data_IF_920273627423
#
_entry.id   IF_920273627423
#
_cell.length_a   1.000
_cell.length_b   1.000
_cell.length_c   1.000
_cell.angle_alpha   90.00
_cell.angle_beta   90.00
_cell.angle_gamma   90.00
#
_symmetry.space_group_name_H-M   'P 1'
#
loop_
_entity.id
_entity.type
_entity.pdbx_description
1 polymer ?
#
# COMPACT_ATOMS: atom_id res chain seq x y z
N UNK A 1 -13.21 1.98 8.11
CA UNK A 1 -11.93 2.55 7.35
C UNK A 1 -12.43 2.45 5.76
N UNK A 2 -12.29 3.53 5.02
CA UNK A 2 -12.38 3.25 3.24
C UNK A 2 -11.42 3.14 3.10
N UNK A 3 -10.46 2.35 1.98
CA UNK A 3 -9.11 2.21 1.14
C UNK A 3 -9.63 2.44 -0.49
N UNK A 4 -8.87 3.38 -0.92
CA UNK A 4 -8.78 3.85 -2.53
C UNK A 4 -7.37 3.51 -3.14
N UNK A 5 -7.27 3.10 -4.12
CA UNK A 5 -6.60 2.92 -4.49
C UNK A 5 -6.21 4.34 -5.78
N UNK A 6 -5.33 4.89 -6.13
CA UNK A 6 -5.15 5.94 -6.65
C UNK A 6 -4.41 5.44 -7.88
N UNK A 7 -3.50 4.06 -7.97
CA UNK A 7 -2.71 4.06 -8.81
C UNK A 7 -1.13 3.83 -8.38
N UNK A 8 -0.79 3.01 -8.73
CA UNK A 8 1.14 2.62 -8.49
C UNK A 8 1.06 2.33 -7.03
N UNK A 9 1.61 3.55 -6.24
CA UNK A 9 1.70 3.13 -4.72
C UNK A 9 0.66 3.68 -3.97
N UNK A 10 -0.14 4.68 -4.75
CA UNK A 10 -0.84 6.12 -4.10
C UNK A 10 -1.90 5.52 -3.38
N UNK A 11 -2.23 5.07 -2.36
CA UNK A 11 -3.65 5.10 -1.47
C UNK A 11 -4.20 6.59 -1.01
N UNK A 12 -5.84 6.32 -0.73
CA UNK A 12 -6.51 7.17 0.33
C UNK A 12 -6.85 6.25 1.36
N UNK A 13 -6.93 6.54 2.14
CA UNK A 13 -7.56 6.26 3.57
C UNK A 13 -8.37 7.40 4.10
N UNK A 14 -9.83 6.85 4.39
CA UNK A 14 -11.07 7.63 4.73
C UNK A 14 -11.36 7.29 5.64
N UNK A 15 -11.69 8.11 7.16
CA UNK A 15 -12.40 7.48 8.77
C UNK A 15 -12.74 8.67 9.11
N UNK A 16 -14.52 8.80 8.85
CA UNK A 16 -15.24 9.77 9.89
C UNK A 16 -14.45 11.17 9.25
N UNK A 17 -14.80 10.82 7.89
CA UNK A 17 -14.53 12.26 6.89
C UNK A 17 -12.96 12.69 7.02
N UNK A 18 -11.95 12.04 7.61
CA UNK A 18 -10.62 12.55 7.67
C UNK A 18 -9.90 11.78 6.91
N UNK A 19 -9.15 12.15 5.66
CA UNK A 19 -8.56 11.97 4.56
C UNK A 19 -7.13 12.39 4.71
N UNK A 20 -6.53 10.84 4.59
CA UNK A 20 -4.74 10.69 4.46
C UNK A 20 -5.26 9.99 3.12
N UNK A 21 -3.39 10.95 2.18
CA UNK A 21 -3.11 10.87 0.96
C UNK A 21 -1.77 9.84 1.27
N UNK A 22 -1.59 8.48 0.82
CA UNK A 22 -0.36 7.68 1.09
C UNK A 22 0.52 8.07 -0.39
N UNK A 23 1.66 8.12 -0.27
CA UNK A 23 2.78 7.70 -1.61
C UNK A 23 1.78 8.39 -2.78
N UNK A 24 1.65 10.02 -3.07
CA UNK A 24 1.03 10.57 -4.15
C UNK A 24 2.19 10.19 -4.94
N UNK A 25 2.08 10.31 -6.36
CA UNK A 25 3.53 10.12 -7.30
C UNK A 25 2.95 11.04 -8.68
N UNK A 26 4.52 11.25 -9.54
CA UNK A 26 4.23 11.93 -10.59
C UNK A 26 4.87 11.54 -11.51
N UNK A 27 4.60 11.63 -12.84
CA UNK A 27 5.49 10.88 -14.11
C UNK A 27 5.70 9.42 -13.72
N UNK A 28 4.87 8.66 -13.47
CA UNK A 28 3.93 7.29 -13.90
C UNK A 28 4.07 7.35 -14.77
N UNK A 29 4.08 6.18 -15.86
CA UNK A 29 3.77 6.01 -17.44
C UNK A 29 2.16 5.67 -17.49
N UNK A 30 1.48 6.15 -17.88
CA UNK A 30 -0.18 5.84 -18.54
C UNK A 30 -1.17 6.75 -17.24
N UNK A 31 -0.79 6.86 -16.06
CA UNK A 31 -1.14 7.32 -15.54
C UNK A 31 -1.77 8.83 -15.44
N UNK A 32 -2.63 9.56 -14.96
CA UNK A 32 -2.88 11.03 -15.35
C UNK A 32 -2.19 11.75 -14.06
N UNK A 33 -2.09 12.92 -14.33
CA UNK A 33 -1.21 13.74 -12.77
C UNK A 33 -2.43 13.70 -12.16
N UNK A 34 -2.23 13.31 -10.97
CA UNK A 34 -2.95 13.52 -9.61
C UNK A 34 -3.41 15.11 -9.39
N UNK A 35 -4.54 14.94 -8.46
CA UNK A 35 -5.34 16.08 -8.38
C UNK A 35 -6.06 16.02 -7.43
N UNK A 36 -5.69 15.61 -6.01
CA UNK A 36 -6.36 14.84 -4.74
C UNK A 36 -6.49 15.90 -3.66
N UNK A 37 -7.53 16.01 -2.66
CA UNK A 37 -7.36 16.26 -1.72
C UNK A 37 -7.44 16.11 0.06
N UNK A 38 -7.27 16.13 0.17
CA UNK A 38 -7.04 15.52 2.32
C UNK A 38 -6.49 16.45 3.01
N UNK A 39 -6.57 15.93 4.24
CA UNK A 39 -6.16 16.72 5.64
C UNK A 39 -4.75 16.53 5.88
N UNK A 40 -3.96 15.23 5.56
CA UNK A 40 -2.74 14.79 5.76
C UNK A 40 -2.24 13.85 4.54
N UNK A 41 -0.80 13.91 4.27
CA UNK A 41 -0.13 13.09 3.54
C UNK A 41 1.13 12.50 4.00
N UNK A 42 1.34 11.68 3.83
CA UNK A 42 2.26 10.64 4.20
C UNK A 42 2.95 9.94 3.08
N UNK A 43 4.29 10.03 3.24
CA UNK A 43 5.23 9.45 2.34
C UNK A 43 6.17 8.49 2.68
N UNK A 44 6.15 6.99 1.89
CA UNK A 44 7.35 5.95 2.35
C UNK A 44 8.53 6.47 2.15
N UNK A 45 8.77 6.78 1.22
CA UNK A 45 10.57 7.45 1.16
C UNK A 45 10.20 8.89 0.18
N UNK A 46 11.21 9.26 -0.52
CA UNK A 46 11.42 10.83 -1.38
C UNK A 46 11.48 10.44 -2.82
N UNK A 47 11.16 9.26 -2.97
CA UNK A 47 11.26 9.17 -4.81
C UNK A 47 10.14 9.76 -5.57
N UNK A 48 9.95 10.32 -6.68
CA UNK A 48 9.04 11.37 -7.64
C UNK A 48 7.59 10.66 -7.60
N UNK A 49 7.75 9.12 -7.15
CA UNK A 49 6.75 8.56 -7.48
C UNK A 49 5.97 8.18 -6.52
N UNK A 50 6.43 8.50 -5.25
CA UNK A 50 6.14 8.34 -3.49
C UNK A 50 5.91 9.36 -3.08
N UNK A 51 6.40 10.78 -3.37
CA UNK A 51 6.58 11.84 -2.42
C UNK A 51 6.13 13.49 -3.66
N UNK A 52 4.88 13.06 -4.77
CA UNK A 52 4.23 14.48 -4.95
C UNK A 52 3.54 15.01 -4.16
N UNK A 53 3.81 15.54 -3.00
CA UNK A 53 2.88 16.25 -2.01
C UNK A 53 2.45 17.11 -2.68
N UNK A 54 3.20 17.93 -3.55
CA UNK A 54 2.26 19.22 -4.42
C UNK A 54 0.94 18.77 -5.23
N UNK A 55 0.77 17.39 -5.61
CA UNK A 55 -0.38 17.03 -6.12
C UNK A 55 -1.40 16.89 -5.34
N UNK A 56 -1.31 17.55 -4.03
CA UNK A 56 -2.67 17.27 -2.81
C UNK A 56 -3.01 18.45 -2.24
N UNK A 57 -3.82 19.15 -2.45
CA UNK A 57 -4.39 20.28 -1.67
C UNK A 57 -5.07 20.06 -0.51
N UNK A 58 -4.26 20.50 0.50
CA UNK A 58 -4.56 20.25 2.07
C UNK A 58 -5.55 20.80 2.42
N UNK A 59 -6.86 20.63 3.11
CA UNK A 59 -7.73 21.01 3.56
C UNK A 59 -7.08 21.96 4.63
N UNK A 60 -7.61 23.05 4.95
CA UNK A 60 -7.38 23.93 6.26
C UNK A 60 -8.07 23.25 7.51
N UNK A 61 -7.20 23.77 8.85
CA UNK A 61 -7.77 23.36 10.22
C UNK A 61 -8.42 22.00 10.35
N UNK A 62 -8.10 20.96 9.53
CA UNK A 62 -8.53 19.78 9.78
C UNK A 62 -7.92 19.14 11.19
N UNK A 63 -6.69 19.53 11.95
CA UNK A 63 -6.70 19.04 12.85
C UNK A 63 -5.66 17.85 13.08
N UNK A 64 -5.59 16.80 14.27
CA UNK A 64 -5.32 15.60 14.14
C UNK A 64 -5.71 14.59 13.51
N UNK A 65 -7.10 14.32 13.54
CA UNK A 65 -8.12 13.62 12.32
C UNK A 65 -7.86 11.68 13.77
N UNK A 66 -8.29 10.96 13.69
CA UNK A 66 -8.89 10.06 14.05
C UNK A 66 -7.65 9.05 13.91
N UNK A 67 -6.80 9.05 13.42
CA UNK A 67 -5.73 8.09 12.75
C UNK A 67 -4.44 8.31 14.12
N UNK A 68 -3.87 7.05 14.33
CA UNK A 68 -2.74 6.95 14.46
C UNK A 68 -1.89 6.22 13.66
N UNK A 69 -0.18 6.86 13.53
CA UNK A 69 0.85 6.81 12.61
C UNK A 69 1.69 5.49 13.34
N UNK A 70 2.07 4.64 12.79
CA UNK A 70 3.17 4.02 13.45
C UNK A 70 4.04 3.86 12.34
N UNK A 71 5.30 4.23 12.32
CA UNK A 71 6.38 4.07 11.49
C UNK A 71 7.50 2.91 11.89
N UNK A 72 7.42 1.91 10.51
CA UNK A 72 8.03 1.18 11.26
C UNK A 72 9.90 0.80 10.00
N UNK A 73 11.16 1.50 10.34
CA UNK A 73 12.06 1.60 8.56
C UNK A 73 12.42 0.40 8.35
N UNK A 74 12.33 0.38 7.29
CA UNK A 74 12.71 -0.67 6.23
C UNK A 74 14.10 -0.02 5.40
N UNK A 75 14.55 -0.91 4.21
CA UNK A 75 15.11 -0.47 3.20
C UNK A 75 14.47 -0.81 1.46
N UNK A 76 14.58 0.49 0.70
CA UNK A 76 14.15 0.24 -0.62
C UNK A 76 14.93 -0.56 -1.59
N UNK A 77 15.98 -1.53 -0.23
CA UNK A 77 16.47 -2.87 -1.32
C UNK A 77 17.21 -3.79 -0.12
N UNK A 78 17.32 -5.14 -0.68
CA UNK A 78 17.80 -6.31 -0.08
C UNK A 78 19.31 -5.68 0.26
N UNK A 79 19.99 -4.85 -0.09
CA UNK A 79 21.90 -4.66 0.38
C UNK A 79 21.29 -3.87 1.42
N UNK A 80 20.46 -2.88 2.25
CA UNK A 80 20.07 -2.42 3.45
C UNK A 80 20.33 -0.92 3.44
N UNK A 81 19.71 -0.46 2.16
CA UNK A 81 19.47 0.37 1.19
C UNK A 81 20.75 1.64 0.77
N UNK A 82 21.62 0.18 0.94
CA UNK A 82 22.99 0.69 0.00
C UNK A 82 22.47 0.92 -1.51
N UNK A 83 21.40 0.67 -2.32
CA UNK A 83 21.16 0.72 -3.93
C UNK A 83 19.87 1.78 -3.53
N UNK A 84 19.14 1.86 -3.32
CA UNK A 84 18.18 2.75 -2.87
C UNK A 84 17.78 3.51 -1.62
N UNK A 85 18.41 3.22 -1.03
CA UNK A 85 17.94 4.08 0.49
C UNK A 85 17.26 3.41 1.41
N UNK A 86 16.40 4.02 2.03
CA UNK A 86 15.64 3.63 3.21
C UNK A 86 14.10 3.65 2.81
N UNK A 87 12.90 3.46 3.24
CA UNK A 87 11.57 2.75 3.03
C UNK A 87 11.12 2.79 4.46
N UNK A 88 9.69 3.90 5.13
CA UNK A 88 9.17 3.66 6.10
C UNK A 88 7.77 2.71 6.05
N UNK A 89 7.64 1.63 6.33
CA UNK A 89 6.68 1.20 5.97
C UNK A 89 5.36 1.63 7.30
N UNK A 90 4.22 1.89 7.20
CA UNK A 90 3.58 2.40 7.97
C UNK A 90 2.01 1.85 8.10
N UNK A 91 1.65 1.77 9.82
CA UNK A 91 0.69 1.07 9.72
C UNK A 91 -0.57 2.05 10.29
N UNK A 92 -1.65 2.51 9.82
CA UNK A 92 -2.45 3.74 10.16
C UNK A 92 -3.85 2.74 11.10
N UNK A 93 -4.23 3.46 12.27
CA UNK A 93 -5.01 2.69 13.18
C UNK A 93 -6.02 3.45 13.05
N UNK A 94 -7.32 3.11 12.77
CA UNK A 94 -8.39 4.17 12.94
C UNK A 94 -10.12 3.26 13.21
N UNK A 95 -10.66 4.05 14.21
CA UNK A 95 -12.20 2.95 13.85
C UNK A 95 -12.09 1.30 14.66
N UNK A 96 -10.99 0.94 14.88
CA UNK A 96 -10.55 -0.24 15.13
C UNK A 96 -10.42 -1.02 14.10
N UNK A 97 -9.93 -0.52 13.11
CA UNK A 97 -9.19 -1.06 11.69
C UNK A 97 -7.52 -0.69 11.78
N UNK A 98 -7.07 -1.70 11.37
CA UNK A 98 -5.82 -1.46 10.85
C UNK A 98 -4.63 -1.55 9.58
N UNK A 99 -4.68 -0.80 8.92
CA UNK A 99 -3.84 -0.79 7.73
C UNK A 99 -2.53 -0.38 7.70
N UNK A 100 -1.33 -1.59 6.82
CA UNK A 100 -0.50 -1.48 6.78
C UNK A 100 0.60 -0.83 5.23
N UNK A 101 0.86 0.05 4.84
CA UNK A 101 1.12 0.65 3.36
C UNK A 101 2.61 0.25 4.12
N UNK A 102 2.68 -1.23 2.73
CA UNK A 102 4.21 -1.43 3.01
C UNK A 102 5.80 -0.29 2.34
N UNK A 103 5.06 0.65 1.51
CA UNK A 103 5.66 1.37 0.68
C UNK A 103 6.73 0.62 -0.09
N UNK A 104 7.76 0.66 -0.96
CA UNK A 104 8.94 0.56 -1.90
C UNK A 104 9.49 -0.30 -0.79
N UNK A 105 9.10 -1.34 0.18
CA UNK A 105 10.19 -2.51 0.67
C UNK A 105 10.61 -3.85 -0.17
N UNK A 106 12.08 -3.19 -0.28
CA UNK A 106 12.84 -4.21 -1.12
C UNK A 106 13.30 -5.64 -0.60
N UNK A 107 13.13 -5.92 0.57
CA UNK A 107 13.39 -7.32 1.76
C UNK A 107 12.21 -7.77 1.97
N UNK A 108 11.92 -8.89 2.80
CA UNK A 108 11.21 -9.91 3.68
C UNK A 108 11.66 -9.11 5.28
N UNK A 109 10.53 -9.04 5.41
CA UNK A 109 10.12 -8.59 7.13
C UNK A 109 10.82 -9.57 7.69
N UNK A 110 12.25 -8.68 8.76
CA UNK A 110 12.76 -9.25 10.08
C UNK A 110 11.67 -9.44 10.74
N UNK A 111 11.71 -10.48 11.45
CA UNK A 111 11.21 -11.12 13.00
C UNK A 111 10.66 -9.94 13.79
N UNK A 112 11.20 -8.61 14.27
CA UNK A 112 11.17 -7.88 14.86
C UNK A 112 10.45 -6.71 14.27
N UNK A 113 10.75 -6.81 13.03
CA UNK A 113 9.66 -5.85 12.20
C UNK A 113 8.32 -6.06 11.52
N UNK A 114 8.23 -7.28 11.45
CA UNK A 114 6.71 -8.43 11.64
C UNK A 114 6.31 -8.15 13.11
N UNK A 115 6.97 -8.57 14.13
CA UNK A 115 6.15 -7.88 15.42
C UNK A 115 5.95 -6.29 15.92
N UNK A 116 6.22 -5.73 15.10
CA UNK A 116 6.16 -4.02 15.40
C UNK A 116 5.22 -3.69 14.01
N UNK A 117 4.79 -4.11 13.27
CA UNK A 117 3.82 -4.34 12.22
C UNK A 117 2.38 -4.48 12.77
N UNK A 118 2.80 -5.81 13.25
CA UNK A 118 1.82 -6.46 14.21
C UNK A 118 0.53 -7.23 13.07
N UNK A 119 -0.19 -7.74 13.89
CA UNK A 119 -2.48 -7.64 13.00
C UNK A 119 -2.61 -6.49 12.56
N UNK A 120 -2.85 -7.20 11.08
CA UNK A 120 -3.34 -5.60 9.90
C UNK A 120 -4.27 -6.91 9.60
N UNK A 121 -5.40 -5.45 9.27
CA UNK A 121 -7.06 -5.72 8.42
C UNK A 121 -6.48 -6.01 7.45
N UNK A 122 -6.02 -5.06 6.62
CA UNK A 122 -5.47 -5.18 5.09
C UNK A 122 -3.43 -4.60 5.27
N UNK A 123 -3.28 -5.25 4.34
CA UNK A 123 -1.81 -5.01 3.98
C UNK A 123 -1.98 -4.51 2.41
N UNK A 124 -1.39 -3.17 2.49
CA UNK A 124 -0.74 -2.57 0.87
C UNK A 124 0.28 -3.01 0.30
N UNK A 125 0.32 -3.99 -0.16
CA UNK A 125 1.72 -4.59 -0.50
C UNK A 125 2.40 -4.46 -1.74
N UNK A 126 3.66 -3.99 -2.13
CA UNK A 126 4.05 -4.07 -3.72
C UNK A 126 4.81 -5.37 -4.13
N UNK A 127 3.85 -5.54 -5.39
CA UNK A 127 4.54 -7.06 -6.41
C UNK A 127 5.22 -6.71 -7.42
N UNK A 128 5.55 -6.04 -8.15
CA UNK A 128 5.74 -5.40 -9.59
C UNK A 128 7.71 -5.86 -9.15
N UNK A 129 8.45 -5.90 -8.48
CA UNK A 129 9.91 -6.53 -8.18
C UNK A 129 10.46 -5.49 -9.12
N UNK A 130 11.72 -5.45 -9.30
CA UNK A 130 12.82 -4.71 -10.04
C UNK A 130 13.31 -3.89 -8.84
N UNK A 131 12.12 -2.79 -8.29
CA UNK A 131 12.29 -1.14 -7.01
C UNK A 131 11.89 -1.72 -5.78
N UNK A 132 11.49 -3.25 -5.63
CA UNK A 132 10.65 -3.65 -4.91
C UNK A 132 11.01 -4.93 -4.71
N UNK A 133 10.20 -5.81 -3.37
CA UNK A 133 10.15 -7.16 -3.44
C UNK A 133 9.19 -8.00 -4.87
N UNK A 134 9.50 -9.26 -5.15
CA UNK A 134 8.21 -9.60 -6.30
C UNK A 134 7.34 -10.06 -5.57
N UNK A 135 6.49 -10.73 -6.60
CA UNK A 135 5.12 -11.91 -6.22
C UNK A 135 5.40 -12.81 -4.73
N UNK A 136 6.69 -13.50 -5.42
CA UNK A 136 7.51 -14.39 -3.95
C UNK A 136 7.23 -13.21 -2.38
N UNK A 137 8.27 -12.70 -2.85
CA UNK A 137 8.54 -11.80 -1.32
C UNK A 137 7.57 -11.32 -1.38
N UNK A 138 6.60 -10.42 -1.84
CA UNK A 138 5.46 -10.35 -1.21
C UNK A 138 4.23 -11.17 -0.06
N UNK A 139 4.51 -12.21 -1.11
CA UNK A 139 3.86 -13.58 -0.48
C UNK A 139 4.32 -14.17 1.18
N UNK A 140 5.76 -13.75 0.59
CA UNK A 140 6.33 -14.60 2.35
C UNK A 140 6.25 -13.30 3.22
N UNK A 141 5.87 -12.53 3.08
CA UNK A 141 5.36 -10.82 3.79
C UNK A 141 4.43 -11.13 4.61
N UNK A 142 2.98 -11.65 3.49
CA UNK A 142 1.96 -11.59 3.57
C UNK A 142 1.33 -12.87 4.62
N UNK A 143 2.42 -13.97 4.08
CA UNK A 143 2.26 -14.71 5.14
C UNK A 143 2.74 -14.89 6.87
N UNK A 144 3.61 -13.98 6.78
CA UNK A 144 4.61 -13.53 8.10
C UNK A 144 3.50 -13.03 8.70
N UNK A 145 3.03 -11.87 8.38
CA UNK A 145 1.78 -11.36 8.82
C UNK A 145 0.03 -11.45 9.02
N UNK A 146 -0.26 -12.52 7.88
CA UNK A 146 -1.12 -13.08 8.18
C UNK A 146 -2.81 -11.78 8.05
N UNK A 147 -2.71 -10.75 7.01
CA UNK A 147 -3.73 -9.67 6.82
C UNK A 147 -4.83 -10.86 6.40
N UNK A 148 -6.20 -9.55 7.46
CA UNK A 148 -7.59 -10.04 6.63
C UNK A 148 -7.54 -9.83 4.74
N UNK A 149 -7.07 -9.30 4.39
CA UNK A 149 -6.98 -8.63 3.22
C UNK A 149 -5.05 -8.24 2.94
N UNK A 150 -4.76 -8.67 1.64
CA UNK A 150 -3.68 -8.16 0.89
C UNK A 150 -3.94 -7.92 0.03
N UNK A 151 -3.50 -6.79 -0.28
CA UNK A 151 -3.90 -5.70 -1.52
C UNK A 151 -2.69 -4.97 -1.88
N UNK A 152 -2.49 -5.96 -3.61
CA UNK A 152 -1.24 -5.53 -4.26
C UNK A 152 -1.15 -4.69 -5.03
N UNK A 153 -0.19 -4.00 -5.11
CA UNK A 153 0.21 -2.76 -5.22
C UNK A 153 1.76 -2.13 -6.37
N UNK A 154 2.38 -1.19 -6.94
CA UNK A 154 3.27 -1.35 -7.85
C UNK A 154 3.48 -2.31 -8.46
N UNK A 155 2.51 -2.11 -9.75
CA UNK A 155 2.47 -3.24 -10.58
C UNK A 155 2.18 -2.49 -11.51
N UNK A 156 2.89 -3.17 -12.94
CA UNK A 156 2.31 -3.26 -14.03
C UNK A 156 0.82 -3.55 -14.31
N UNK A 157 0.09 -2.70 -15.54
CA UNK A 157 -1.21 -3.18 -15.92
C UNK A 157 -1.18 -2.02 -17.05
N UNK A 158 -0.83 -2.50 -18.49
CA UNK A 158 -1.08 -1.59 -19.22
C UNK A 158 -2.32 -0.80 -19.61
N UNK A 159 -2.21 0.42 -19.73
CA UNK A 159 -1.03 1.12 -20.58
C UNK A 159 -0.36 1.84 -19.35
N UNK A 160 -0.62 1.50 -17.60
CA UNK A 160 0.20 1.87 -16.69
C UNK A 160 1.11 1.24 -16.12
N UNK A 161 1.71 1.86 -14.99
CA UNK A 161 2.97 1.64 -14.46
C UNK A 161 4.06 1.83 -15.18
N UNK A 162 5.28 1.48 -14.29
CA UNK A 162 6.95 1.72 -14.78
C UNK A 162 6.90 0.58 -15.61
N UNK A 163 7.54 0.23 -16.89
CA UNK A 163 7.49 -0.89 -17.71
C UNK A 163 8.10 -1.79 -17.95
N UNK A 164 9.19 -2.32 -16.84
CA UNK A 164 10.34 -2.69 -16.27
C UNK A 164 9.68 -3.36 -14.90
N UNK A 165 8.27 -3.33 -14.42
CA UNK A 165 7.76 -4.39 -13.38
C UNK A 165 6.97 -5.36 -14.04
N UNK A 166 6.96 -6.36 -13.34
CA UNK A 166 6.09 -7.51 -13.11
C UNK A 166 4.32 -6.89 -13.23
N UNK A 167 3.50 -7.48 -13.70
CA UNK A 167 1.56 -7.46 -13.69
C UNK A 167 2.03 -8.23 -11.89
N UNK A 168 0.53 -7.92 -11.72
CA UNK A 168 -0.08 -8.29 -10.32
C UNK A 168 -0.08 -9.84 -10.74
N UNK A 169 -0.46 -10.85 -12.04
CA UNK A 169 -0.89 -11.87 -11.79
C UNK A 169 0.16 -13.08 -11.62
N UNK A 170 1.37 -12.56 -11.08
CA UNK A 170 2.56 -13.76 -10.70
C UNK A 170 1.81 -13.66 -9.19
N UNK A 171 1.62 -12.49 -8.64
CA UNK A 171 1.26 -12.84 -7.10
C UNK A 171 0.14 -13.54 -6.84
N UNK A 172 -1.25 -13.08 -7.92
CA UNK A 172 -2.53 -13.60 -7.85
C UNK A 172 -2.16 -15.37 -7.46
N UNK A 173 -1.41 -15.77 -8.65
CA UNK A 173 -1.41 -17.42 -9.01
C UNK A 173 -0.90 -17.71 -8.08
N UNK A 174 -0.16 -17.42 -6.50
CA UNK A 174 0.25 -17.76 -5.49
C UNK A 174 -0.97 -18.24 -4.27
N UNK A 175 -1.98 -17.69 -4.45
CA UNK A 175 -3.25 -17.98 -3.82
C UNK A 175 -3.90 -18.87 -4.60
N UNK A 176 -4.73 -19.32 -4.02
CA UNK A 176 -5.88 -20.34 -4.02
C UNK A 176 -6.90 -19.56 -4.77
N UNK A 177 -7.60 -19.34 -5.67
CA UNK A 177 -8.20 -19.17 -6.79
C UNK A 177 -9.92 -18.51 -6.21
N UNK A 178 -9.97 -18.79 -4.88
CA UNK A 178 -11.49 -18.71 -4.00
C UNK A 178 -10.78 -17.39 -2.76
N UNK A 179 -9.66 -17.61 -2.82
CA UNK A 179 -8.77 -16.40 -1.75
C UNK A 179 -9.03 -15.03 -2.66
N UNK A 180 -9.02 -15.04 -3.87
CA UNK A 180 -8.29 -13.77 -4.55
C UNK A 180 -9.88 -13.40 -5.51
N UNK A 181 -10.21 -11.67 -5.04
CA UNK A 181 -11.33 -11.19 -5.76
C UNK A 181 -10.47 -10.27 -6.07
N UNK A 182 -11.27 -9.59 -7.47
CA UNK A 182 -11.27 -8.72 -8.31
C UNK A 182 -12.29 -7.40 -8.58
N UNK A 183 -11.56 -6.54 -7.64
CA UNK A 183 -12.85 -5.88 -7.12
C UNK A 183 -13.07 -4.62 -8.98
N UNK A 184 -14.89 -4.34 -8.59
CA UNK A 184 -15.53 -3.70 -9.59
C UNK A 184 -14.78 -2.43 -9.96
N UNK A 185 -14.18 -1.70 -8.55
CA UNK A 185 -14.13 -0.44 -8.57
C UNK A 185 -12.41 -0.43 -7.86
N UNK A 186 -12.13 0.59 -7.78
CA UNK A 186 -10.43 0.95 -7.05
C UNK A 186 -10.91 0.98 -5.16
N UNK A 187 -12.03 0.85 -4.81
CA UNK A 187 -11.56 1.34 -3.10
C UNK A 187 -12.61 -0.11 -2.42
N UNK A 188 -12.45 -0.27 -1.37
CA UNK A 188 -13.06 -1.14 -0.54
C UNK A 188 -13.38 -0.68 1.12
N UNK A 189 -13.83 -1.43 1.37
CA UNK A 189 -14.67 -0.68 2.89
C UNK A 189 -14.14 -1.81 4.02
N UNK A 190 -12.45 -1.17 4.56
CA UNK A 190 -12.24 -2.32 5.48
C UNK A 190 -12.82 -2.13 7.29
N UNK A 191 -14.00 -2.78 7.53
CA UNK A 191 -14.70 -2.86 8.69
C UNK A 191 -13.89 -3.60 9.97
N UNK A 192 -14.08 -3.23 10.64
CA UNK A 192 -13.90 -4.06 12.24
C UNK A 192 -14.13 -5.54 12.03
N UNK A 193 -12.82 -6.65 12.04
CA UNK A 193 -13.87 -7.56 12.36
C UNK A 193 -13.21 -8.26 13.53
N UNK A 194 -14.06 -9.49 13.92
CA UNK A 194 -13.75 -10.30 15.38
C UNK A 194 -12.10 -10.90 15.30
N UNK A 195 -12.10 -11.16 13.78
CA UNK A 195 -11.04 -11.85 13.71
C UNK A 195 -11.28 -12.65 12.16
N UNK A 196 -9.42 -13.31 11.66
CA UNK A 196 -9.44 -14.10 10.51
C UNK A 196 -9.37 -15.29 10.63
N UNK A 197 -9.31 -16.45 9.84
CA UNK A 197 -8.13 -17.48 9.76
C UNK A 197 -7.36 -17.46 8.38
N UNK A 198 -8.15 -16.85 7.12
CA UNK A 198 -7.60 -16.99 6.06
C UNK A 198 -7.25 -15.59 5.62
N UNK A 199 -5.93 -15.38 5.09
CA UNK A 199 -6.11 -13.91 3.87
C UNK A 199 -6.75 -14.22 2.69
N UNK A 200 -7.79 -12.93 2.08
CA UNK A 200 -8.25 -13.11 1.43
C UNK A 200 -7.27 -11.78 0.53
N UNK A 201 -6.84 -11.66 -1.09
CA UNK A 201 -6.46 -11.39 -1.91
C UNK A 201 -7.47 -10.04 -2.23
N UNK A 202 -6.80 -8.80 -2.12
CA UNK A 202 -8.45 -7.94 -3.21
C UNK A 202 -7.62 -7.14 -3.99
N UNK A 203 -8.21 -7.46 -5.35
CA UNK A 203 -7.11 -6.55 -6.18
C UNK A 203 -8.21 -5.17 -6.74
N UNK A 204 -7.31 -3.71 -6.51
CA UNK A 204 -8.44 -3.19 -6.68
C UNK A 204 -7.96 -3.09 -8.38
N UNK A 205 -9.29 -2.79 -9.07
CA UNK A 205 -9.64 -1.78 -10.77
C UNK A 205 -8.98 -0.44 -10.48
N UNK A 206 -8.24 -0.09 -11.35
CA UNK A 206 -8.20 1.32 -11.84
C UNK A 206 -9.24 1.74 -12.55
N UNK A 207 -9.64 3.24 -12.17
CA UNK A 207 -10.81 3.98 -12.89
C UNK A 207 -10.24 4.47 -14.35
N UNK A 208 -10.93 4.16 -14.95
CA UNK A 208 -10.26 4.53 -16.13
C UNK A 208 -11.56 5.37 -16.92
#
# INVERSE_FOLDING_TARGET
>A
MRVTWMGHACFVLEQDGFRIVIDPYTGVPGYPPLALEADRVECSHGHFDHNAVSAVHLRPGAGTGPFTVEEIPTFHDGAGGALRGGNTVRVFSAGGVRVCHMGDIGHPLSAAQAAAVGRCDAVLIPVGGVYTVDAAGAKQIADQLRPRFAVPMHYRHAPYGLENVAGAEEFLRLWPAAAVERLEGNAFDCLPAPGWEETQVLLPKYPV
#
